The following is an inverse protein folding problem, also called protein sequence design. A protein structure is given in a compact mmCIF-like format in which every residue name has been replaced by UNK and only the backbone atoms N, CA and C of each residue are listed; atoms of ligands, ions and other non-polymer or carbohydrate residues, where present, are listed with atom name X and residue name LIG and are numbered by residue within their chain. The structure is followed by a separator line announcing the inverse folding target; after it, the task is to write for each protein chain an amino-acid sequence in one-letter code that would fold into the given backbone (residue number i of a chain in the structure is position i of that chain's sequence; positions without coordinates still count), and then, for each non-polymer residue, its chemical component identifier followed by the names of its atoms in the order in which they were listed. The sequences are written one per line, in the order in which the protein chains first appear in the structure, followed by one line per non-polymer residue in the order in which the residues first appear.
data_IF_476442790380
#
_entry.id   IF_476442790380
#
_cell.length_a   1.000
_cell.length_b   1.000
_cell.length_c   1.000
_cell.angle_alpha   90.00
_cell.angle_beta   90.00
_cell.angle_gamma   90.00
#
_symmetry.space_group_name_H-M   'P 1'
#
loop_
_entity.id
_entity.type
_entity.pdbx_description
1 polymer ?
#
# COMPACT_ATOMS: atom_id res chain seq x y z
N UNK A 1 -4.03 7.41 -9.36
CA UNK A 1 -2.74 8.19 -9.98
C UNK A 1 -2.47 8.36 -11.75
N UNK A 2 -2.24 7.06 -11.91
CA UNK A 2 -1.90 6.98 -13.37
C UNK A 2 -2.51 7.27 -14.61
N UNK A 3 -3.67 8.27 -13.82
CA UNK A 3 -4.00 8.41 -15.35
C UNK A 3 -3.28 10.11 -15.72
N UNK A 4 -2.85 10.92 -14.25
CA UNK A 4 -2.56 12.40 -14.49
C UNK A 4 -0.97 12.42 -15.10
N UNK A 5 -1.31 13.47 -16.00
CA UNK A 5 -0.06 13.57 -16.73
C UNK A 5 1.50 13.77 -16.14
N UNK A 6 1.20 13.96 -14.69
CA UNK A 6 2.40 14.40 -14.17
C UNK A 6 2.76 13.48 -13.01
N UNK A 7 3.85 13.73 -12.43
CA UNK A 7 4.52 12.84 -11.60
C UNK A 7 3.60 12.98 -10.49
N UNK A 8 2.89 11.76 -9.01
CA UNK A 8 2.56 12.17 -8.09
C UNK A 8 3.53 11.58 -6.86
N UNK A 9 4.08 12.25 -5.97
CA UNK A 9 5.06 11.93 -4.97
C UNK A 9 3.69 11.59 -3.68
N UNK A 10 4.01 10.76 -3.26
CA UNK A 10 3.26 10.30 -1.89
C UNK A 10 4.14 9.89 -0.52
N UNK A 11 3.34 10.16 0.37
CA UNK A 11 4.18 10.63 1.97
C UNK A 11 3.20 10.14 2.71
N UNK A 12 3.89 8.73 3.17
CA UNK A 12 2.94 8.25 4.71
C UNK A 12 3.31 8.81 5.86
N UNK A 13 2.61 9.82 6.69
CA UNK A 13 3.03 10.30 7.74
C UNK A 13 1.84 9.62 8.94
N UNK A 14 2.71 9.05 9.60
CA UNK A 14 1.80 8.14 10.80
C UNK A 14 1.21 6.67 10.10
N UNK A 15 0.56 6.58 9.37
CA UNK A 15 -0.22 5.12 9.23
C UNK A 15 -1.00 5.49 7.53
N UNK A 16 -0.19 4.21 6.90
CA UNK A 16 -0.96 3.85 5.38
C UNK A 16 -1.90 2.34 5.36
N UNK A 17 -2.77 2.21 5.87
CA UNK A 17 -3.52 1.19 5.79
C UNK A 17 -4.29 0.53 5.05
N UNK A 18 -4.33 -0.79 4.35
CA UNK A 18 -5.44 -0.96 3.38
C UNK A 18 -5.26 -0.15 2.61
N UNK A 19 -6.40 0.10 1.73
CA UNK A 19 -6.63 1.15 0.79
C UNK A 19 -5.01 2.48 0.79
N UNK A 20 -4.67 2.59 1.78
CA UNK A 20 -3.94 3.77 2.02
C UNK A 20 -2.35 3.36 1.60
N UNK A 21 -2.13 2.09 1.97
CA UNK A 21 -1.26 1.14 1.25
C UNK A 21 -1.23 1.04 -0.41
N UNK A 22 -2.48 0.95 -0.82
CA UNK A 22 -2.20 1.09 -2.37
C UNK A 22 -2.24 2.42 -2.68
N UNK A 23 -2.14 3.32 -2.06
CA UNK A 23 -2.67 4.55 -2.53
C UNK A 23 -0.80 5.32 -1.93
N UNK A 24 -0.33 4.79 -1.28
CA UNK A 24 0.97 4.53 -0.59
C UNK A 24 2.35 4.46 -2.15
N UNK A 25 1.65 3.42 -2.36
CA UNK A 25 2.70 2.29 -3.47
C UNK A 25 2.40 2.66 -4.83
N UNK A 26 1.17 3.58 -5.42
CA UNK A 26 0.81 3.56 -6.61
C UNK A 26 0.93 5.12 -7.05
N UNK A 27 2.33 5.89 -5.95
CA UNK A 27 2.70 7.03 -6.31
C UNK A 27 3.85 6.50 -7.44
N UNK A 28 4.44 7.73 -7.99
CA UNK A 28 5.36 8.11 -8.84
C UNK A 28 6.33 6.76 -8.43
N UNK A 29 7.38 6.20 -9.65
CA UNK A 29 8.39 5.55 -8.74
C UNK A 29 9.61 6.19 -8.39
N UNK A 30 10.22 6.11 -7.29
CA UNK A 30 11.27 6.93 -6.68
C UNK A 30 11.07 8.32 -5.79
N UNK A 31 9.63 7.98 -6.02
CA UNK A 31 8.38 9.26 -4.96
C UNK A 31 7.93 8.91 -4.03
N UNK A 32 7.51 7.97 -3.54
CA UNK A 32 7.07 7.47 -2.35
C UNK A 32 8.18 7.44 -1.36
N UNK A 33 7.33 8.02 -0.28
CA UNK A 33 7.90 8.23 0.79
C UNK A 33 7.44 7.85 2.05
N UNK A 34 7.95 7.03 2.85
CA UNK A 34 7.45 7.20 4.61
C UNK A 34 8.51 8.39 5.18
N UNK A 35 7.66 8.39 7.13
CA UNK A 35 8.56 9.00 7.75
C UNK A 35 8.76 7.97 8.62
N UNK A 36 10.07 8.49 9.96
CA UNK A 36 10.78 7.09 10.73
C UNK A 36 9.40 6.02 11.38
N UNK A 37 8.77 6.66 11.60
CA UNK A 37 7.67 5.99 12.91
C UNK A 37 6.63 5.66 12.14
N UNK A 38 6.76 5.96 11.22
CA UNK A 38 4.99 5.73 10.48
C UNK A 38 5.16 3.81 9.88
N UNK A 39 3.89 3.54 10.19
CA UNK A 39 3.53 2.13 9.86
C UNK A 39 2.67 2.36 8.04
N UNK A 40 3.01 0.79 7.55
CA UNK A 40 2.13 0.80 6.38
C UNK A 40 1.61 -0.98 6.90
N UNK A 41 0.38 -1.30 6.41
CA UNK A 41 -0.54 -2.35 6.76
C UNK A 41 -1.10 -2.66 5.76
N UNK A 42 -0.60 -3.74 4.87
CA UNK A 42 -1.71 -4.58 3.56
C UNK A 42 -2.38 -5.51 4.03
N UNK A 43 -3.68 -5.76 3.66
CA UNK A 43 -4.38 -7.21 3.84
C UNK A 43 -5.53 -7.27 2.92
N UNK A 44 -5.88 -8.09 2.46
CA UNK A 44 -7.43 -8.41 1.89
C UNK A 44 -8.43 -7.46 1.88
N UNK A 45 -9.28 -7.77 0.92
CA UNK A 45 -10.32 -6.18 1.24
C UNK A 45 -11.37 -6.86 1.89
N UNK A 46 -11.96 -5.95 2.88
CA UNK A 46 -12.64 -6.69 4.05
C UNK A 46 -14.03 -6.68 3.36
N UNK A 47 -15.46 -7.69 3.21
CA UNK A 47 -16.56 -7.92 3.09
C UNK A 47 -17.29 -8.68 3.43
N UNK A 48 -18.71 -8.26 3.71
CA UNK A 48 -19.60 -9.23 4.33
C UNK A 48 -20.63 -9.63 3.16
N UNK A 49 -21.19 -10.50 3.07
CA UNK A 49 -22.12 -11.16 2.09
C UNK A 49 -23.30 -11.38 2.80
N UNK A 50 -24.93 -11.32 2.19
CA UNK A 50 -25.97 -11.85 2.86
C UNK A 50 -26.98 -11.83 1.29
N UNK A 51 -28.19 -12.24 1.63
CA UNK A 51 -29.36 -11.84 0.79
C UNK A 51 -29.51 -13.18 -0.02
N UNK A 52 -30.53 -13.59 -1.23
CA UNK A 52 -30.74 -14.45 -1.95
C UNK A 52 -29.31 -15.59 -2.14
N UNK A 53 -29.86 -16.46 -2.20
CA UNK A 53 -28.60 -17.27 -2.78
C UNK A 53 -27.50 -16.69 -3.93
N UNK A 54 -28.62 -16.02 -5.00
CA UNK A 54 -27.81 -15.35 -6.21
C UNK A 54 -27.18 -14.06 -6.07
N UNK A 55 -27.52 -13.26 -4.61
CA UNK A 55 -26.83 -12.60 -4.18
C UNK A 55 -25.32 -12.50 -3.87
N UNK A 56 -25.83 -13.57 -2.85
CA UNK A 56 -24.66 -14.07 -2.20
C UNK A 56 -23.29 -14.58 -3.09
N UNK A 57 -23.67 -15.25 -4.24
CA UNK A 57 -22.79 -15.95 -5.11
C UNK A 57 -22.10 -14.18 -5.78
N UNK A 58 -23.37 -13.54 -6.46
CA UNK A 58 -23.03 -12.22 -6.98
C UNK A 58 -21.71 -11.46 -5.76
N UNK A 59 -22.16 -11.15 -4.68
CA UNK A 59 -21.32 -10.08 -4.04
C UNK A 59 -19.78 -10.95 -3.60
N UNK A 60 -19.90 -12.40 -3.08
CA UNK A 60 -18.89 -13.28 -3.05
C UNK A 60 -17.75 -13.20 -4.06
N UNK A 61 -18.41 -13.07 -5.58
CA UNK A 61 -17.70 -13.11 -6.43
C UNK A 61 -16.78 -11.82 -6.77
N UNK A 62 -17.70 -10.50 -6.51
CA UNK A 62 -17.03 -9.17 -6.52
C UNK A 62 -16.15 -9.13 -5.58
N UNK A 63 -16.31 -9.81 -4.06
CA UNK A 63 -15.02 -9.36 -3.33
C UNK A 63 -13.56 -10.11 -3.80
N UNK A 64 -14.06 -11.63 -4.27
CA UNK A 64 -13.17 -12.24 -4.88
C UNK A 64 -12.09 -11.56 -5.97
N UNK A 65 -12.41 -11.19 -7.32
CA UNK A 65 -12.51 -10.22 -8.53
C UNK A 65 -11.58 -9.12 -7.67
N UNK A 66 -12.39 -8.12 -6.76
CA UNK A 66 -11.55 -7.25 -5.97
C UNK A 66 -9.91 -7.49 -5.60
N UNK A 67 -10.15 -8.61 -4.87
CA UNK A 67 -9.07 -9.05 -3.85
C UNK A 67 -7.60 -9.37 -5.21
N UNK A 68 -8.29 -9.97 -6.09
CA UNK A 68 -7.40 -9.94 -7.59
C UNK A 68 -6.74 -8.85 -8.15
N UNK A 69 -7.78 -8.14 -8.29
CA UNK A 69 -7.48 -6.96 -8.76
C UNK A 69 -6.36 -5.64 -7.98
N UNK A 70 -6.84 -5.90 -6.38
CA UNK A 70 -5.35 -5.14 -5.40
C UNK A 70 -4.17 -6.31 -5.34
N UNK A 71 -4.13 -7.31 -5.31
CA UNK A 71 -3.00 -7.71 -5.61
C UNK A 71 -2.34 -7.27 -6.28
N UNK A 72 -3.00 -7.47 -7.72
CA UNK A 72 -2.18 -7.00 -9.43
C UNK A 72 -1.75 -5.78 -8.70
N UNK A 73 -2.14 -4.54 -8.74
CA UNK A 73 -1.94 -3.48 -8.05
C UNK A 73 -1.06 -3.59 -7.44
N UNK A 74 -0.94 -4.45 -6.00
CA UNK A 74 0.12 -4.13 -5.57
C UNK A 74 2.01 -4.81 -5.85
N UNK A 75 1.66 -5.81 -6.64
CA UNK A 75 2.58 -6.38 -6.72
C UNK A 75 3.33 -5.58 -8.32
N UNK A 76 2.16 -4.93 -9.15
CA UNK A 76 3.12 -4.11 -10.09
C UNK A 76 3.95 -2.36 -9.40
N UNK A 77 3.68 -2.46 -8.30
CA UNK A 77 4.23 -0.84 -7.73
C UNK A 77 5.22 -1.52 -6.67
N UNK A 78 4.76 -3.32 -6.57
CA UNK A 78 6.13 -3.16 -5.40
C UNK A 78 7.46 -3.99 -6.11
N UNK A 79 6.97 -4.57 -6.95
CA UNK A 79 8.19 -5.53 -8.00
C UNK A 79 8.28 -7.35 -7.05
N UNK A 80 7.13 -7.27 -6.09
CA UNK A 80 7.11 -9.09 -5.59
C UNK A 80 5.93 -9.53 -6.66
N UNK A 81 6.17 -10.67 -6.56
CA UNK A 81 5.44 -11.62 -7.32
C UNK A 81 3.93 -11.09 -6.70
N UNK A 82 3.06 -12.19 -7.42
CA UNK A 82 1.51 -11.73 -7.33
C UNK A 82 1.60 -13.35 -6.22
N UNK A 83 2.23 -14.43 -6.00
CA UNK A 83 2.19 -15.30 -4.87
C UNK A 83 2.53 -14.62 -3.67
N UNK A 84 3.36 -13.72 -3.87
CA UNK A 84 4.13 -13.42 -2.54
C UNK A 84 2.91 -12.17 -2.22
N UNK A 85 2.66 -11.52 -2.59
CA UNK A 85 1.00 -10.13 -2.35
C UNK A 85 0.20 -11.08 -1.54
N UNK A 86 -0.27 -12.23 -2.50
CA UNK A 86 -1.52 -12.88 -2.21
C UNK A 86 -1.19 -13.80 -0.62
N UNK A 87 -0.11 -14.51 -0.49
CA UNK A 87 0.08 -14.52 0.48
C UNK A 87 0.48 -13.80 1.48
N UNK A 88 1.06 -12.63 2.07
CA UNK A 88 1.25 -11.91 2.37
C UNK A 88 0.10 -10.47 2.92
N UNK A 89 -0.93 -10.56 1.75
CA UNK A 89 -2.15 -9.79 2.31
C UNK A 89 -3.12 -10.69 3.07
N UNK A 90 -2.99 -11.69 3.03
CA UNK A 90 -4.15 -12.93 3.41
C UNK A 90 -4.54 -12.79 4.95
N UNK A 91 -4.13 -11.88 5.87
CA UNK A 91 -3.89 -11.34 7.13
C UNK A 91 -3.39 -10.23 7.25
N UNK A 92 -3.66 -9.37 8.18
CA UNK A 92 -2.90 -7.58 8.32
C UNK A 92 -1.50 -8.37 9.03
N UNK A 93 -0.66 -7.93 7.91
CA UNK A 93 0.16 -7.97 7.73
C UNK A 93 1.16 -5.81 8.01
N UNK A 94 1.52 -5.55 9.51
CA UNK A 94 2.09 -4.43 9.32
C UNK A 94 3.58 -4.48 9.09
N UNK A 95 3.90 -3.10 9.02
CA UNK A 95 5.34 -3.21 8.12
C UNK A 95 5.97 -1.60 8.91
N UNK A 96 7.16 -1.72 9.40
CA UNK A 96 7.66 -0.83 9.68
C UNK A 96 8.20 0.45 8.43
N UNK A 97 8.02 1.82 8.57
CA UNK A 97 8.93 2.26 7.77
C UNK A 97 9.95 1.80 6.67
N UNK A 98 11.33 1.20 7.34
CA UNK A 98 12.07 0.71 6.20
C UNK A 98 11.53 -0.74 6.07
N UNK A 99 10.93 -1.56 6.79
CA UNK A 99 10.90 -3.05 6.33
C UNK A 99 9.43 -2.71 4.98
N UNK A 100 8.70 -1.61 4.19
CA UNK A 100 7.79 -1.32 3.98
C UNK A 100 8.54 -0.72 2.42
N UNK A 101 9.95 0.07 2.95
CA UNK A 101 10.68 0.50 2.02
C UNK A 101 11.65 -0.48 0.84
N UNK A 102 11.96 -1.64 2.10
CA UNK A 102 12.74 -3.26 1.52
C UNK A 102 11.46 -4.12 0.99
N UNK A 103 10.26 -3.89 0.87
CA UNK A 103 9.26 -4.46 0.61
C UNK A 103 9.05 -4.27 -1.13
N UNK A 104 8.87 -2.99 -0.67
CA UNK A 104 8.57 -1.78 -2.20
C UNK A 104 7.43 -1.33 -2.38
N UNK A 105 7.08 -0.98 -0.93
CA UNK A 105 5.93 0.06 -0.67
C UNK A 105 6.22 1.23 -1.12
N UNK A 106 7.02 1.92 -0.47
CA UNK A 106 7.94 3.10 -0.46
C UNK A 106 9.57 2.55 -0.88
N UNK A 107 9.57 4.01 -1.48
CA UNK A 107 11.06 3.97 -1.85
C UNK A 107 11.93 4.78 -0.82
N UNK A 108 11.29 5.68 -0.23
CA UNK A 108 12.51 6.13 0.92
C UNK A 108 11.97 6.55 1.87
N UNK A 109 13.14 6.31 3.03
CA UNK A 109 12.36 6.83 4.38
C UNK A 109 13.38 8.29 4.93
N UNK A 110 12.47 9.23 4.70
CA UNK A 110 13.10 10.66 5.41
C UNK A 110 12.92 10.50 6.54
N UNK A 111 14.24 11.24 6.58
CA UNK A 111 15.14 11.69 8.13
C UNK A 111 15.29 12.97 7.83
N UNK A 112 14.83 14.12 8.55
CA UNK A 112 15.23 15.32 8.56
C UNK A 112 16.59 15.53 9.26
N UNK A 113 17.60 16.20 8.75
CA UNK A 113 19.20 16.50 8.99
C UNK A 113 18.88 17.42 10.30
N UNK A 114 19.21 17.70 11.15
CA UNK A 114 19.52 18.72 12.10
C UNK A 114 20.77 19.53 11.59
N UNK A 115 20.35 20.73 10.76
CA UNK A 115 21.27 21.41 10.26
C UNK A 115 21.51 22.11 11.63
N UNK A 116 23.19 22.16 11.92
CA UNK A 116 23.97 22.76 12.83
C UNK A 116 23.04 24.57 12.69
N UNK A 117 22.81 24.98 13.67
CA UNK A 117 22.22 26.10 13.63
C UNK A 117 23.57 27.02 13.92
N UNK A 118 24.11 27.64 12.52
CA UNK A 118 25.34 28.41 13.15
C UNK A 118 25.12 29.50 14.50
N UNK A 119 25.65 29.52 15.19
CA UNK A 119 25.63 30.60 16.47
C UNK A 119 25.71 31.81 15.49
N UNK A 120 25.44 33.05 15.56
CA UNK A 120 25.87 34.44 15.15
C UNK A 120 26.93 34.43 16.66
#
# INVERSE_FOLDING_TARGET
MQYLECDVATYCVGLAASGGAVLIAGGAHKKRYALPHSKIMIHQPYGEVGGQVSDIEIQAKDILDTREILNQILADHTGQSIETIAKDTDRDRFMTAPEAMEYGLVDEVLIREKKEKKKD
#
